data_IF_324503569809
#
_entry.id   IF_324503569809
#
_cell.length_a   1.000
_cell.length_b   1.000
_cell.length_c   1.000
_cell.angle_alpha   90.00
_cell.angle_beta   90.00
_cell.angle_gamma   90.00
#
_symmetry.space_group_name_H-M   'P 1'
#
loop_
_entity.id
_entity.type
_entity.pdbx_description
1 polymer ?
#
# COMPACT_ATOMS: atom_id res chain seq x y z
N UNK A 1 -16.28 -0.23 -3.71
CA UNK A 1 -15.10 0.35 -3.41
C UNK A 1 -14.41 -0.44 -2.16
N UNK A 2 -13.38 -1.06 -2.15
CA UNK A 2 -12.74 -1.64 -1.04
C UNK A 2 -12.12 -1.13 0.09
N UNK A 3 -11.23 -0.22 -0.79
CA UNK A 3 -9.95 0.50 -0.06
C UNK A 3 -9.85 1.90 -0.69
N UNK A 4 -9.67 3.30 0.30
CA UNK A 4 -9.41 4.31 -0.14
C UNK A 4 -8.07 4.64 -0.12
N UNK A 5 -7.32 5.10 -0.52
CA UNK A 5 -5.76 5.23 -0.36
C UNK A 5 -5.99 6.97 0.14
N UNK A 6 -5.53 7.55 1.30
CA UNK A 6 -5.43 9.03 1.38
C UNK A 6 -3.76 9.18 1.39
N UNK A 7 -3.37 9.65 0.45
CA UNK A 7 -2.43 10.85 0.34
C UNK A 7 -2.15 12.23 1.30
N UNK A 8 -1.75 12.27 2.38
CA UNK A 8 -1.80 13.05 3.04
C UNK A 8 -0.83 14.16 3.48
N UNK A 9 -1.13 15.23 2.93
CA UNK A 9 0.02 16.63 2.68
C UNK A 9 0.26 17.13 3.67
N UNK A 10 1.11 16.16 4.77
CA UNK A 10 1.40 16.86 6.16
C UNK A 10 2.51 17.46 6.17
N UNK A 11 3.63 17.93 5.60
CA UNK A 11 4.63 18.43 5.19
C UNK A 11 4.84 19.73 5.77
N UNK A 12 3.27 20.60 5.22
CA UNK A 12 3.18 22.22 5.83
C UNK A 12 2.23 22.30 6.91
N UNK A 13 2.10 21.02 7.56
CA UNK A 13 1.59 21.45 9.19
C UNK A 13 2.17 21.60 10.24
N UNK A 14 2.23 22.67 10.76
CA UNK A 14 3.35 22.78 11.92
C UNK A 14 3.03 21.61 12.91
N UNK A 15 4.08 21.38 13.70
CA UNK A 15 4.11 19.85 14.59
C UNK A 15 3.20 19.87 15.70
N UNK A 16 3.03 20.62 16.59
CA UNK A 16 2.05 21.21 17.04
C UNK A 16 0.79 21.42 16.64
N UNK A 17 0.44 21.50 15.41
CA UNK A 17 -1.07 21.24 14.52
C UNK A 17 -1.32 19.81 14.79
N UNK A 18 0.28 18.86 14.14
CA UNK A 18 -0.35 17.43 13.50
C UNK A 18 -1.43 16.67 14.34
N UNK A 19 -1.27 16.33 15.53
CA UNK A 19 -2.18 15.83 16.61
C UNK A 19 -3.44 15.88 16.33
N UNK A 20 -3.77 17.37 16.13
CA UNK A 20 -4.94 17.97 15.67
C UNK A 20 -5.42 17.74 14.35
N UNK A 21 -4.82 17.79 13.68
CA UNK A 21 -4.93 17.60 12.25
C UNK A 21 -5.23 16.25 12.02
N UNK A 22 -5.00 15.11 12.55
CA UNK A 22 -5.24 13.63 12.57
C UNK A 22 -6.40 13.44 12.98
N UNK A 23 -7.02 13.80 14.53
CA UNK A 23 -8.63 13.59 15.04
C UNK A 23 -9.29 14.43 14.10
N UNK A 24 -8.91 15.96 13.68
CA UNK A 24 -10.18 16.10 12.62
C UNK A 24 -10.36 15.81 10.76
N UNK A 25 -9.18 14.61 10.69
CA UNK A 25 -9.07 13.86 9.59
C UNK A 25 -10.23 12.41 10.03
N UNK A 26 -10.20 12.20 11.46
CA UNK A 26 -10.91 10.68 11.78
C UNK A 26 -12.42 11.18 12.34
N UNK A 27 -12.73 12.97 12.79
CA UNK A 27 -13.82 13.27 12.51
C UNK A 27 -14.30 13.24 11.78
N UNK A 28 -13.72 13.90 10.27
CA UNK A 28 -14.27 13.97 9.06
C UNK A 28 -14.87 12.72 8.25
N UNK A 29 -14.00 11.82 8.62
CA UNK A 29 -14.24 10.12 8.11
C UNK A 29 -15.36 9.59 8.68
N UNK A 30 -15.53 10.01 9.81
CA UNK A 30 -17.09 9.29 11.03
C UNK A 30 -18.11 9.81 10.48
N UNK A 31 -18.18 11.76 10.26
CA UNK A 31 -19.26 11.99 10.12
C UNK A 31 -19.75 12.01 8.30
N UNK A 32 -18.49 11.61 7.12
CA UNK A 32 -18.87 11.88 6.12
C UNK A 32 -18.81 10.69 5.47
N UNK A 33 -17.97 9.55 5.79
CA UNK A 33 -17.92 8.60 5.00
C UNK A 33 -18.20 7.38 5.62
N UNK A 34 -18.57 7.36 6.89
CA UNK A 34 -18.89 6.01 7.43
C UNK A 34 -20.29 6.64 8.41
N UNK A 35 -20.67 7.67 8.88
CA UNK A 35 -21.79 8.00 9.49
C UNK A 35 -23.28 6.89 8.71
N UNK A 36 -23.80 6.37 9.61
CA UNK A 36 -25.46 6.01 8.85
C UNK A 36 -24.86 4.35 7.59
N UNK A 37 -23.40 4.35 7.75
CA UNK A 37 -23.09 3.10 6.44
C UNK A 37 -23.29 1.93 7.57
N UNK A 38 -23.89 0.33 6.82
CA UNK A 38 -23.68 -0.50 7.24
C UNK A 38 -22.55 -1.39 7.50
N UNK A 39 -21.90 -2.10 8.64
CA UNK A 39 -20.53 -2.62 9.23
C UNK A 39 -20.07 -3.01 7.54
N UNK A 40 -20.68 -3.85 6.89
CA UNK A 40 -20.38 -4.94 5.64
C UNK A 40 -19.98 -3.89 4.60
N UNK A 41 -20.40 -2.56 4.65
CA UNK A 41 -20.16 -1.13 3.21
C UNK A 41 -19.28 -0.75 3.43
N UNK A 42 -18.72 -0.28 5.01
CA UNK A 42 -17.75 0.28 5.36
C UNK A 42 -16.53 0.28 4.71
N UNK A 43 -16.16 1.38 4.46
CA UNK A 43 -15.02 1.61 3.44
C UNK A 43 -13.81 1.41 4.35
N UNK A 44 -12.91 0.38 4.00
CA UNK A 44 -11.90 0.89 4.58
C UNK A 44 -10.62 1.93 4.07
N UNK A 45 -10.02 2.56 4.79
CA UNK A 45 -9.48 3.76 4.66
C UNK A 45 -7.75 3.51 4.85
N UNK A 46 -6.92 3.54 3.67
CA UNK A 46 -5.15 3.91 3.96
C UNK A 46 -4.79 5.00 4.49
N UNK A 47 -4.54 5.39 5.71
CA UNK A 47 -3.76 7.08 5.83
C UNK A 47 -2.15 7.00 5.40
N UNK A 48 -1.72 7.60 4.43
CA UNK A 48 -0.37 7.79 4.20
C UNK A 48 0.41 9.30 4.60
N UNK A 49 1.51 8.98 5.44
CA UNK A 49 1.53 9.90 5.62
C UNK A 49 3.12 10.20 5.17
N UNK A 50 3.42 11.38 4.75
CA UNK A 50 5.03 11.46 3.99
C UNK A 50 5.91 11.24 4.06
N UNK A 51 6.32 11.62 5.90
CA UNK A 51 7.17 10.92 6.75
C UNK A 51 7.14 10.53 8.15
N UNK A 52 7.87 9.63 8.55
CA UNK A 52 7.87 9.26 10.01
C UNK A 52 7.88 10.49 11.15
N UNK A 53 8.04 11.69 10.72
CA UNK A 53 7.86 12.47 11.50
C UNK A 53 6.64 12.79 11.67
N UNK A 54 5.83 12.97 10.89
CA UNK A 54 4.67 13.46 10.72
C UNK A 54 3.48 12.21 11.39
N UNK A 55 4.10 10.92 12.05
CA UNK A 55 3.44 9.96 13.10
C UNK A 55 2.38 10.56 14.09
N UNK A 56 2.49 11.97 14.88
CA UNK A 56 1.39 12.94 15.09
C UNK A 56 0.20 13.00 14.63
N UNK A 57 0.09 12.78 13.15
CA UNK A 57 -1.17 12.99 12.59
C UNK A 57 -1.90 11.87 12.22
N UNK A 58 -0.78 10.41 12.36
CA UNK A 58 -1.83 9.06 12.51
C UNK A 58 -1.79 8.60 14.06
N UNK A 59 -1.20 9.36 15.03
CA UNK A 59 -1.67 9.23 16.78
C UNK A 59 -2.75 10.11 16.80
N UNK A 60 -2.75 11.42 16.46
CA UNK A 60 -4.47 12.15 16.33
C UNK A 60 -5.42 11.18 15.95
N UNK A 61 -5.89 10.80 14.60
CA UNK A 61 -6.48 9.94 14.14
C UNK A 61 -6.77 9.01 14.99
N UNK A 62 -5.55 8.05 15.24
CA UNK A 62 -6.08 6.25 16.38
C UNK A 62 -6.78 7.29 17.67
N UNK A 63 -5.99 8.03 17.84
CA UNK A 63 -6.64 8.27 19.83
C UNK A 63 -8.18 9.07 19.59
N UNK A 64 -8.30 9.40 18.52
CA UNK A 64 -10.31 9.82 18.50
C UNK A 64 -10.87 7.75 17.89
N UNK A 65 -10.39 7.61 17.24
CA UNK A 65 -11.30 6.32 16.76
C UNK A 65 -10.93 5.48 17.99
N UNK A 66 -10.21 5.46 19.11
CA UNK A 66 -10.09 4.82 20.05
C UNK A 66 -11.38 5.06 21.41
N UNK A 67 -11.89 6.52 20.87
CA UNK A 67 -13.14 6.77 21.87
C UNK A 67 -14.09 5.29 21.41
N UNK A 68 -14.67 4.51 22.56
CA UNK A 68 -15.91 3.62 22.62
C UNK A 68 -16.52 3.78 21.63
N UNK A 69 -17.07 4.86 21.52
CA UNK A 69 -18.30 4.91 20.31
C UNK A 69 -17.62 4.28 18.67
N UNK A 70 -16.36 4.51 18.81
CA UNK A 70 -15.84 4.64 17.41
C UNK A 70 -14.97 3.15 17.29
N UNK A 71 -14.71 3.00 18.43
CA UNK A 71 -13.41 1.70 18.36
C UNK A 71 -13.78 0.68 17.68
N UNK A 72 -14.72 -0.01 16.87
CA UNK A 72 -14.94 -0.59 16.33
C UNK A 72 -14.71 0.10 14.24
N UNK A 73 -14.42 1.11 14.14
CA UNK A 73 -14.10 1.74 12.88
C UNK A 73 -12.23 1.62 12.73
N UNK A 74 -11.80 1.04 14.06
CA UNK A 74 -10.30 0.84 13.80
C UNK A 74 -9.53 0.07 12.95
N UNK A 75 -10.41 -1.01 12.97
CA UNK A 75 -10.65 -2.37 11.82
C UNK A 75 -10.47 -2.08 10.61
N UNK A 76 -10.98 -1.14 10.55
CA UNK A 76 -11.25 0.04 8.57
C UNK A 76 -10.07 1.49 8.32
N UNK A 77 -9.05 1.31 9.23
CA UNK A 77 -7.81 2.03 8.73
C UNK A 77 -6.61 1.14 8.82
N UNK A 78 -5.93 1.74 7.78
CA UNK A 78 -4.29 1.10 7.69
C UNK A 78 -3.43 2.33 7.69
N UNK A 79 -1.90 2.04 7.43
CA UNK A 79 -1.20 3.26 7.69
C UNK A 79 -0.31 2.89 6.82
N UNK A 80 0.58 4.11 6.11
CA UNK A 80 1.51 4.11 5.09
C UNK A 80 2.25 5.27 5.78
N UNK A 81 4.01 4.84 5.15
CA UNK A 81 4.54 6.24 4.67
C UNK A 81 5.50 5.89 3.96
N UNK A 82 4.56 7.27 2.86
CA UNK A 82 5.33 7.28 1.68
C UNK A 82 6.31 8.07 1.68
N UNK A 83 7.13 8.56 0.69
CA UNK A 83 8.14 9.68 -0.02
C UNK A 83 9.50 8.75 0.44
N UNK A 84 9.43 7.72 -0.07
CA UNK A 84 10.63 6.50 0.38
C UNK A 84 11.43 6.63 1.59
N UNK A 85 10.96 7.15 2.66
CA UNK A 85 11.33 6.53 3.69
C UNK A 85 11.92 5.61 4.10
N UNK A 86 13.36 5.26 4.52
CA UNK A 86 14.32 4.30 4.78
C UNK A 86 12.95 3.45 6.04
N UNK A 87 12.88 1.89 5.51
CA UNK A 87 12.19 0.83 5.64
C UNK A 87 12.26 0.67 6.99
N UNK A 88 13.65 0.78 7.88
CA UNK A 88 13.93 0.65 9.22
C UNK A 88 13.60 1.91 9.94
N UNK A 89 13.37 3.20 9.58
CA UNK A 89 12.79 4.50 10.05
C UNK A 89 11.25 3.92 9.97
N UNK A 90 10.74 3.23 9.21
CA UNK A 90 9.11 3.67 9.45
C UNK A 90 9.04 2.00 10.40
N UNK A 91 9.61 0.99 10.31
CA UNK A 91 9.69 -0.02 11.63
C UNK A 91 9.67 0.70 12.83
N UNK A 92 10.60 1.23 13.00
CA UNK A 92 10.73 2.21 14.71
C UNK A 92 9.45 3.24 14.82
N UNK A 93 9.25 3.59 13.85
CA UNK A 93 7.77 4.28 13.71
C UNK A 93 6.80 3.74 14.55
N UNK A 94 6.22 2.39 13.52
CA UNK A 94 5.50 1.38 13.63
C UNK A 94 5.12 1.45 15.10
N UNK A 95 6.47 0.50 15.17
CA UNK A 95 7.05 0.04 16.78
C UNK A 95 6.44 1.00 18.04
N UNK A 96 7.16 1.88 17.83
CA UNK A 96 6.65 3.70 19.13
C UNK A 96 5.87 3.69 19.49
N UNK A 97 4.60 3.77 17.93
CA UNK A 97 3.07 3.67 18.01
C UNK A 97 2.38 2.48 18.54
N UNK A 98 3.03 1.61 18.55
CA UNK A 98 2.36 0.24 18.72
C UNK A 98 1.40 -0.49 18.06
N UNK A 99 1.85 -0.03 16.28
CA UNK A 99 1.02 -0.58 15.48
C UNK A 99 1.61 -1.52 14.59
N UNK A 100 0.78 -2.89 14.91
CA UNK A 100 1.27 -4.72 14.54
C UNK A 100 0.55 -4.97 13.49
N UNK A 101 -0.05 -3.77 12.61
CA UNK A 101 -0.69 -4.67 11.68
C UNK A 101 -1.75 -3.54 10.86
N UNK A 102 -2.34 -3.72 9.65
CA UNK A 102 -2.66 -2.51 8.41
C UNK A 102 -1.39 -1.87 7.97
N UNK A 103 -0.55 -2.60 7.81
CA UNK A 103 0.79 -2.03 7.54
C UNK A 103 0.89 -1.70 5.93
N UNK A 104 0.67 -0.65 5.11
CA UNK A 104 1.07 -0.83 3.56
C UNK A 104 2.45 -0.20 3.64
N UNK A 105 3.47 -0.70 2.71
CA UNK A 105 3.83 0.00 2.13
C UNK A 105 3.84 0.27 0.42
N UNK A 106 4.56 1.56 0.22
CA UNK A 106 4.56 1.64 -1.11
C UNK A 106 6.29 1.64 -1.83
N UNK A 107 6.38 1.39 -2.72
CA UNK A 107 7.56 1.94 -3.30
C UNK A 107 7.07 2.56 -5.11
N UNK A 108 7.98 3.84 -5.26
CA UNK A 108 7.31 4.50 -6.77
C UNK A 108 8.78 5.61 -6.60
N UNK A 109 8.26 5.98 -8.16
CA UNK A 109 8.96 7.51 -7.94
C UNK A 109 7.97 7.74 -9.64
N UNK A 110 8.09 9.20 -9.72
CA UNK A 110 7.32 9.84 -10.65
C UNK A 110 7.86 9.17 -11.72
N UNK A 111 7.02 8.67 -13.01
CA UNK A 111 7.18 8.26 -13.94
C UNK A 111 7.97 8.80 -15.08
N UNK A 112 8.26 10.14 -15.06
CA UNK A 112 9.20 10.88 -15.96
C UNK A 112 10.73 10.38 -15.47
N UNK A 113 11.27 9.84 -14.07
CA UNK A 113 12.59 9.12 -13.74
C UNK A 113 13.17 7.80 -13.80
N UNK A 114 12.01 7.29 -13.98
CA UNK A 114 11.86 5.38 -14.23
C UNK A 114 12.67 4.74 -14.83
N UNK A 115 13.34 4.99 -16.09
CA UNK A 115 14.20 4.42 -16.66
C UNK A 115 15.59 4.83 -15.91
N UNK A 116 15.91 5.03 -14.70
CA UNK A 116 17.04 5.26 -14.32
C UNK A 116 17.45 4.94 -12.82
N UNK A 117 16.13 4.00 -12.36
CA UNK A 117 16.12 3.45 -10.71
C UNK A 117 15.68 2.22 -10.75
N UNK A 118 16.57 1.17 -10.54
CA UNK A 118 16.81 -0.32 -9.81
C UNK A 118 15.29 -0.15 -8.79
N UNK A 119 14.51 -1.21 -9.35
CA UNK A 119 13.36 -2.03 -8.20
C UNK A 119 14.01 -2.41 -6.71
N UNK A 120 15.49 -1.88 -6.17
CA UNK A 120 15.96 -2.31 -5.34
C UNK A 120 15.02 -1.87 -4.25
N UNK A 121 14.51 -0.98 -3.84
CA UNK A 121 13.75 -0.68 -2.53
C UNK A 121 12.21 -1.70 -2.67
N UNK A 122 11.65 -1.56 -3.76
CA UNK A 122 10.72 -2.28 -4.07
C UNK A 122 10.48 -3.86 -3.27
N UNK A 123 11.72 -4.42 -4.20
CA UNK A 123 12.51 -6.07 -3.56
C UNK A 123 12.32 -6.24 -2.10
N UNK A 124 13.25 -5.24 -1.32
CA UNK A 124 13.63 -5.08 -0.15
C UNK A 124 12.43 -5.18 0.60
N UNK A 125 11.03 -4.21 0.21
CA UNK A 125 9.84 -4.02 1.05
C UNK A 125 9.07 -5.37 0.73
N UNK A 126 9.14 -6.15 -0.47
CA UNK A 126 8.26 -8.10 -0.59
C UNK A 126 9.59 -8.19 0.14
N UNK A 127 10.61 -8.63 0.08
CA UNK A 127 11.70 -9.62 1.26
C UNK A 127 11.29 -9.22 2.84
N UNK A 128 10.85 -7.96 3.14
CA UNK A 128 10.54 -7.55 4.41
C UNK A 128 8.83 -7.69 4.54
N UNK A 129 8.37 -8.04 3.75
CA UNK A 129 6.76 -8.78 3.94
C UNK A 129 6.41 -9.85 3.97
N UNK A 130 7.51 -10.25 3.18
CA UNK A 130 7.72 -11.98 3.60
C UNK A 130 8.52 -12.75 4.49
N UNK A 131 9.41 -11.94 4.62
CA UNK A 131 10.00 -12.84 6.06
C UNK A 131 9.35 -12.89 7.24
N UNK A 132 9.71 -14.25 8.18
CA UNK A 132 9.00 -14.56 9.35
C UNK A 132 9.31 -12.86 10.19
N UNK A 133 8.52 -12.71 11.09
CA UNK A 133 8.75 -11.29 12.11
C UNK A 133 8.62 -10.14 11.16
N UNK A 134 8.51 -10.40 10.18
CA UNK A 134 8.07 -9.08 8.75
C UNK A 134 7.26 -8.32 9.58
N UNK A 135 7.26 -6.84 9.35
CA UNK A 135 6.33 -6.01 9.34
C UNK A 135 5.49 -5.30 8.35
N UNK A 136 5.88 -5.46 7.53
CA UNK A 136 4.71 -5.18 6.50
C UNK A 136 3.84 -6.02 6.40
N UNK A 137 2.60 -5.19 6.18
CA UNK A 137 0.93 -6.99 5.42
C UNK A 137 0.80 -6.27 4.12
N UNK A 138 1.27 -5.22 3.50
CA UNK A 138 0.74 -5.21 1.83
C UNK A 138 2.13 -4.25 1.32
N UNK A 139 2.70 -4.97 0.44
CA UNK A 139 3.28 -3.81 -0.48
C UNK A 139 2.43 -3.68 -2.11
N UNK A 140 2.58 -1.98 -2.56
CA UNK A 140 1.95 -1.44 -3.75
C UNK A 140 3.23 -0.96 -4.26
N UNK A 141 2.55 -0.52 -5.77
CA UNK A 141 3.83 0.27 -6.54
C UNK A 141 3.34 1.38 -7.56
N UNK A 142 3.92 2.38 -7.17
CA UNK A 142 3.24 3.46 -7.88
C UNK A 142 4.28 4.42 -9.07
N UNK A 143 4.20 4.93 -9.56
CA UNK A 143 2.83 5.07 -10.37
C UNK A 143 3.24 4.33 -11.63
N UNK A 144 2.37 3.41 -11.95
CA UNK A 144 2.83 2.54 -13.35
C UNK A 144 1.52 2.36 -14.04
N UNK A 145 1.67 2.96 -15.14
CA UNK A 145 1.17 3.01 -16.41
C UNK A 145 1.30 1.58 -17.89
N UNK A 146 2.07 1.25 -17.72
CA UNK A 146 2.61 0.47 -18.93
C UNK A 146 1.97 -0.69 -18.68
N UNK A 147 1.89 -1.50 -19.36
CA UNK A 147 1.01 -3.06 -18.61
C UNK A 147 2.52 -3.85 -18.95
N UNK A 148 3.37 -4.31 -19.66
CA UNK A 148 4.75 -4.60 -19.52
C UNK A 148 5.44 -4.14 -17.94
N UNK A 149 5.38 -3.10 -17.45
CA UNK A 149 5.81 -2.83 -16.50
C UNK A 149 4.63 -3.03 -14.80
N UNK A 150 3.66 -3.21 -15.27
CA UNK A 150 2.85 -3.68 -14.62
C UNK A 150 2.67 -5.30 -14.23
N UNK A 151 2.73 -6.00 -15.36
CA UNK A 151 2.89 -7.16 -15.30
C UNK A 151 4.81 -7.28 -14.88
N UNK A 152 5.24 -6.78 -14.58
CA UNK A 152 6.63 -6.91 -14.26
C UNK A 152 6.64 -7.27 -12.62
N UNK A 153 5.95 -5.70 -12.15
CA UNK A 153 6.13 -5.87 -10.79
C UNK A 153 4.75 -6.51 -10.34
N UNK A 154 3.56 -7.19 -10.98
CA UNK A 154 3.41 -8.28 -10.16
C UNK A 154 3.67 -9.67 -10.45
N UNK A 155 5.45 -9.70 -10.88
CA UNK A 155 5.74 -10.86 -11.26
C UNK A 155 6.42 -10.84 -9.84
N UNK A 156 7.15 -9.64 -9.50
CA UNK A 156 7.86 -9.20 -7.98
C UNK A 156 6.77 -9.87 -7.33
N UNK A 157 5.69 -9.41 -7.25
CA UNK A 157 4.91 -10.11 -6.31
C UNK A 157 4.17 -8.80 -5.40
N UNK A 158 4.14 -8.07 -5.61
CA UNK A 158 2.96 -6.72 -5.00
C UNK A 158 1.19 -7.26 -4.90
N UNK A 159 1.04 -6.40 -3.74
CA UNK A 159 -0.52 -6.71 -3.80
C UNK A 159 -1.10 -5.51 -4.09
N UNK A 160 -0.58 -4.43 -4.44
CA UNK A 160 -1.58 -3.12 -5.31
C UNK A 160 -1.08 -2.39 -6.06
N UNK A 161 -1.53 -1.90 -6.97
CA UNK A 161 -0.75 -0.80 -8.05
C UNK A 161 -1.43 0.86 -7.82
N UNK A 162 -0.89 1.63 -7.98
CA UNK A 162 -1.64 3.16 -8.63
C UNK A 162 -0.89 3.42 -9.69
N UNK A 163 -2.06 3.81 -10.43
CA UNK A 163 -1.92 4.09 -12.03
C UNK A 163 -3.14 4.70 -12.62
N UNK A 164 -2.43 5.60 -13.51
CA UNK A 164 -3.38 6.48 -14.11
C UNK A 164 -4.73 5.65 -15.52
N UNK A 165 -3.93 4.14 -15.32
CA UNK A 165 -4.89 4.06 -16.99
C UNK A 165 -5.12 2.17 -15.63
N UNK A 166 -6.28 2.60 -14.97
CA UNK A 166 -7.01 1.22 -14.26
C UNK A 166 -6.66 0.02 -15.30
N UNK A 167 -7.45 0.12 -16.65
CA UNK A 167 -8.06 -0.84 -17.49
C UNK A 167 -6.48 -1.88 -17.74
N UNK A 168 -5.41 -0.82 -17.74
CA UNK A 168 -4.01 -1.52 -17.50
C UNK A 168 -4.09 -2.59 -16.75
N UNK A 169 -4.36 -2.64 -15.75
CA UNK A 169 -3.85 -3.15 -14.81
C UNK A 169 -5.22 -4.30 -14.84
N UNK A 170 -6.60 -3.74 -14.92
CA UNK A 170 -7.45 -4.85 -15.36
C UNK A 170 -7.12 -5.83 -15.95
N UNK A 171 -6.64 -5.69 -17.40
CA UNK A 171 -6.13 -6.25 -18.67
C UNK A 171 -5.06 -7.45 -17.70
N UNK A 172 -4.10 -7.24 -17.38
CA UNK A 172 -2.80 -7.61 -17.29
C UNK A 172 -3.41 -8.84 -16.20
N UNK A 173 -3.95 -8.57 -15.53
CA UNK A 173 -4.58 -9.29 -14.07
C UNK A 173 -5.83 -10.27 -14.37
N UNK A 174 -6.58 -10.14 -15.37
CA UNK A 174 -7.35 -10.82 -16.07
C UNK A 174 -6.84 -11.62 -17.52
N UNK A 175 -5.68 -11.29 -17.92
CA UNK A 175 -5.19 -11.97 -19.26
C UNK A 175 -3.73 -13.03 -18.69
N UNK A 176 -2.98 -12.30 -18.49
CA UNK A 176 -1.58 -12.51 -17.88
C UNK A 176 -1.65 -13.52 -16.75
N UNK A 177 -2.17 -13.15 -16.11
CA UNK A 177 -2.46 -13.47 -14.06
C UNK A 177 -4.34 -13.98 -14.24
N UNK A 178 -4.39 -14.65 -15.23
CA UNK A 178 -5.57 -15.63 -15.06
C UNK A 178 -5.91 -17.06 -14.73
N UNK A 179 -6.61 -17.25 -13.30
CA UNK A 179 -6.11 -18.48 -12.95
C UNK A 179 -5.30 -18.30 -11.69
N UNK A 180 -4.73 -17.40 -11.15
CA UNK A 180 -3.21 -17.31 -10.15
C UNK A 180 -3.82 -16.53 -9.54
N UNK A 181 -4.28 -15.35 -10.16
CA UNK A 181 -4.72 -13.79 -9.05
C UNK A 181 -5.98 -13.36 -9.88
N UNK A 182 -6.50 -12.14 -8.79
CA UNK A 182 -8.29 -11.78 -8.80
C UNK A 182 -7.94 -10.28 -8.43
N UNK A 183 -8.48 -9.27 -9.13
CA UNK A 183 -8.93 -8.17 -8.56
C UNK A 183 -9.40 -8.30 -7.31
N UNK A 184 -9.19 -7.52 -6.19
CA UNK A 184 -9.40 -7.77 -4.97
C UNK A 184 -10.64 -7.17 -5.04
N UNK A 185 -11.83 -7.77 -4.36
CA UNK A 185 -13.53 -7.12 -4.03
C UNK A 185 -13.74 -7.36 -2.23
N UNK A 186 -14.61 -6.71 -1.82
CA UNK A 186 -15.10 -6.58 -0.80
C UNK A 186 -15.09 -7.48 0.31
N UNK A 187 -14.54 -9.06 0.04
CA UNK A 187 -14.29 -10.32 0.61
C UNK A 187 -13.33 -9.77 0.90
N UNK A 188 -12.42 -9.18 0.33
CA UNK A 188 -10.42 -9.64 0.50
C UNK A 188 -10.04 -8.43 1.36
N UNK A 189 -9.73 -9.37 2.34
CA UNK A 189 -9.23 -8.07 3.87
C UNK A 189 -7.93 -7.54 3.00
N UNK A 190 -8.23 -5.93 3.10
CA UNK A 190 -6.77 -5.55 2.80
C UNK A 190 -5.95 -5.26 3.63
N UNK A 191 -5.56 -5.71 5.09
CA UNK A 191 -4.73 -5.69 5.88
C UNK A 191 -4.38 -7.37 5.94
N UNK A 192 -5.02 -7.99 5.37
CA UNK A 192 -4.48 -9.42 5.70
C UNK A 192 -3.34 -10.08 4.49
N UNK A 193 -2.43 -10.17 4.78
CA UNK A 193 -0.59 -10.63 3.86
C UNK A 193 -1.54 -12.08 3.30
N UNK A 194 -1.13 -11.20 1.83
CA UNK A 194 -1.34 -12.59 1.23
C UNK A 194 -0.27 -13.93 1.13
N UNK A 195 -0.89 -15.22 0.97
CA UNK A 195 0.08 -16.06 1.11
C UNK A 195 0.15 -16.73 -0.65
N UNK A 196 1.21 -16.49 -0.80
CA UNK A 196 0.79 -16.93 -2.38
C UNK A 196 0.71 -18.56 -1.98
N UNK A 197 0.25 -19.38 -3.25
CA UNK A 197 0.46 -20.64 -2.50
C UNK A 197 1.65 -21.79 -2.81
N UNK A 198 1.98 -22.72 -2.05
CA UNK A 198 3.18 -23.23 -2.53
C UNK A 198 3.51 -24.00 -3.53
N UNK A 199 2.56 -24.21 -4.52
CA UNK A 199 2.43 -24.42 -5.95
C UNK A 199 2.49 -23.27 -7.15
N UNK A 200 2.05 -22.07 -6.40
CA UNK A 200 2.14 -20.89 -7.67
C UNK A 200 3.59 -20.64 -8.21
N UNK A 201 3.47 -20.33 -9.60
CA UNK A 201 4.71 -19.73 -10.06
C UNK A 201 5.43 -18.73 -9.06
N UNK A 202 6.63 -19.02 -8.83
CA UNK A 202 7.48 -18.12 -8.32
C UNK A 202 7.53 -16.83 -9.07
N UNK A 203 7.91 -15.83 -8.17
CA UNK A 203 8.89 -14.82 -9.17
C UNK A 203 10.21 -15.74 -10.24
N UNK A 204 10.74 -16.43 -9.52
CA UNK A 204 11.72 -16.74 -10.58
C UNK A 204 11.18 -17.85 -11.49
N UNK A 205 9.83 -18.48 -11.63
CA UNK A 205 9.26 -19.10 -12.50
C UNK A 205 8.45 -18.49 -14.00
N UNK A 206 8.71 -16.97 -14.21
CA UNK A 206 8.42 -16.26 -15.12
C UNK A 206 9.59 -16.25 -16.01
N UNK A 207 9.92 -16.50 -17.00
CA UNK A 207 10.93 -16.75 -17.64
C UNK A 207 11.36 -15.38 -18.07
N UNK A 208 12.41 -15.15 -17.85
CA UNK A 208 13.02 -13.41 -18.04
C UNK A 208 12.95 -13.15 -19.80
N UNK A 209 12.01 -12.69 -19.83
CA UNK A 209 11.47 -12.14 -21.43
C UNK A 209 12.19 -10.40 -21.88
N UNK A 210 13.12 -10.01 -21.18
CA UNK A 210 14.08 -8.71 -21.21
C UNK A 210 14.95 -8.53 -21.16
N UNK A 211 16.12 -9.90 -21.79
CA UNK A 211 17.38 -9.77 -21.38
C UNK A 211 18.13 -9.96 -22.95
N UNK A 212 17.57 -10.94 -23.96
CA UNK A 212 18.05 -11.45 -25.14
C UNK A 212 17.65 -11.04 -26.62
N UNK A 213 16.69 -10.74 -26.46
CA UNK A 213 15.77 -10.23 -28.00
C UNK A 213 16.70 -8.92 -28.51
N UNK A 214 17.30 -8.23 -28.15
CA UNK A 214 18.15 -7.26 -28.43
C UNK A 214 19.68 -7.06 -28.44
N UNK A 215 20.15 -8.37 -29.00
CA UNK A 215 21.52 -8.85 -29.35
C UNK A 215 21.55 -9.37 -30.63
N UNK A 216 20.56 -9.08 -31.41
CA UNK A 216 20.55 -10.01 -32.63
C UNK A 216 19.64 -8.87 -34.09
N UNK A 217 20.10 -7.64 -33.25
CA UNK A 217 20.15 -6.60 -34.54
C UNK A 217 20.78 -5.28 -34.32
N UNK A 218 21.99 -5.07 -34.53
CA UNK A 218 22.61 -4.25 -34.81
C UNK A 218 23.67 -4.56 -35.55
#
# INVERSE_FOLDING_TARGET
MVLLFLDLKTSKVPAEYKLTAGRTLAESLVKYLWNGVPENRTMNVLLSIGYTNDQNVLKGAIKYLSQEKYAHLQRRIGFDVGMNAPLHEIRRMYEKMGITHHRWQGDGLMNCFRLLIPHHRLKKAIKERNRPGGYIDKVYYWTVDLPESIAEAIRLGIDGIITNKPRNAFDVVTREFSGELKIANSNDNPWKKFQRPKNGKGANDYPNKGGDEWKKSN
#
